data_IF_610633365516
#
_entry.id   IF_610633365516
#
_cell.length_a   1.000
_cell.length_b   1.000
_cell.length_c   1.000
_cell.angle_alpha   90.00
_cell.angle_beta   90.00
_cell.angle_gamma   90.00
#
_symmetry.space_group_name_H-M   'P 1'
#
loop_
_entity.id
_entity.type
_entity.pdbx_description
1 polymer ?
#
# COMPACT_ATOMS: atom_id res chain seq x y z
N UNK A 1 -2.29 -20.26 3.89
CA UNK A 1 -2.06 -19.44 5.37
C UNK A 1 -3.01 -17.99 5.63
N UNK A 2 -3.25 -17.88 6.00
CA UNK A 2 -3.69 -16.02 5.90
C UNK A 2 -3.11 -15.23 6.75
N UNK A 3 -2.32 -14.68 5.94
CA UNK A 3 -1.42 -13.55 6.26
C UNK A 3 -1.45 -12.23 7.15
N UNK A 4 -2.57 -11.35 6.54
CA UNK A 4 -3.19 -10.66 6.27
C UNK A 4 -4.17 -10.40 6.45
N UNK A 5 -4.93 -9.16 7.26
CA UNK A 5 -6.75 -9.46 7.44
C UNK A 5 -7.03 -8.03 7.84
N UNK A 6 -7.39 -7.07 6.73
CA UNK A 6 -8.41 -5.88 7.02
C UNK A 6 -9.57 -5.96 7.09
N UNK A 7 -10.36 -5.20 8.09
CA UNK A 7 -12.13 -4.95 7.89
C UNK A 7 -12.06 -4.23 6.80
N UNK A 8 -13.60 -4.28 6.29
CA UNK A 8 -14.12 -3.29 5.51
C UNK A 8 -14.78 -2.20 5.90
N UNK A 9 -14.26 -1.16 6.00
CA UNK A 9 -14.80 -0.03 6.56
C UNK A 9 -16.39 -0.10 6.20
N UNK A 10 -16.65 -0.15 5.01
CA UNK A 10 -18.48 0.16 4.50
C UNK A 10 -18.88 -1.01 4.65
N UNK A 11 -18.66 -2.10 5.55
CA UNK A 11 -19.34 -3.54 5.77
C UNK A 11 -18.48 -3.92 6.60
N UNK A 12 -19.05 -3.53 8.18
CA UNK A 12 -18.41 -4.59 8.99
C UNK A 12 -18.55 -5.97 9.41
N UNK A 13 -19.22 -6.89 8.82
CA UNK A 13 -19.24 -8.08 8.35
C UNK A 13 -18.82 -9.00 7.31
N UNK A 14 -18.02 -7.90 6.76
CA UNK A 14 -16.12 -8.18 5.26
C UNK A 14 -15.08 -7.84 5.66
N UNK A 15 -14.77 -8.97 5.91
CA UNK A 15 -12.71 -9.28 5.94
C UNK A 15 -12.41 -8.34 4.34
N UNK A 16 -10.90 -7.92 3.83
CA UNK A 16 -10.14 -8.71 3.08
C UNK A 16 -9.05 -8.86 3.51
N UNK A 17 -8.57 -10.05 2.98
CA UNK A 17 -7.74 -10.91 3.59
C UNK A 17 -6.48 -11.60 2.13
N UNK A 18 -5.54 -11.53 2.78
CA UNK A 18 -4.29 -11.49 1.68
C UNK A 18 -3.54 -13.18 1.75
N UNK A 19 -3.54 -14.10 1.14
CA UNK A 19 -3.06 -15.42 1.56
C UNK A 19 -1.72 -15.59 0.99
N UNK A 20 -1.03 -16.76 1.43
CA UNK A 20 0.61 -17.29 1.16
C UNK A 20 0.70 -17.48 0.35
N UNK A 21 -0.85 -17.67 -1.26
CA UNK A 21 -0.64 -18.07 -2.43
C UNK A 21 -0.93 -16.51 -3.19
N UNK A 22 -0.79 -15.91 -3.06
CA UNK A 22 -0.36 -14.33 -3.24
C UNK A 22 -2.36 -13.88 -4.11
N UNK A 23 -2.95 -14.45 -3.02
CA UNK A 23 -4.37 -13.97 -3.52
C UNK A 23 -4.76 -13.13 -2.49
N UNK A 24 -6.05 -12.28 -3.17
CA UNK A 24 -7.08 -11.13 -2.53
C UNK A 24 -8.35 -11.79 -2.47
N UNK A 25 -9.04 -12.29 -1.38
CA UNK A 25 -9.80 -12.69 -0.95
C UNK A 25 -11.01 -11.89 -0.46
N UNK A 26 -12.55 -11.81 -0.41
CA UNK A 26 -13.47 -11.29 0.54
C UNK A 26 -14.01 -12.55 1.18
N UNK A 27 -13.49 -12.24 2.53
CA UNK A 27 -14.49 -13.41 3.48
C UNK A 27 -15.55 -12.33 4.04
N UNK A 28 -16.88 -13.15 4.44
CA UNK A 28 -18.08 -12.62 4.87
C UNK A 28 -18.29 -13.65 6.54
N UNK A 29 -17.87 -12.98 7.19
CA UNK A 29 -18.75 -13.52 8.80
C UNK A 29 -19.35 -13.94 8.67
N UNK A 30 -20.61 -13.30 8.49
CA UNK A 30 -21.93 -13.27 9.05
C UNK A 30 -22.40 -14.49 8.11
N UNK A 31 -22.07 -14.73 6.86
CA UNK A 31 -22.32 -15.89 6.26
C UNK A 31 -21.15 -17.17 6.30
N UNK A 32 -20.40 -17.00 6.76
CA UNK A 32 -19.00 -17.37 7.19
C UNK A 32 -18.56 -18.28 5.43
N UNK A 33 -18.49 -17.58 4.45
CA UNK A 33 -18.00 -17.53 3.02
C UNK A 33 -17.19 -16.86 2.55
N UNK A 34 -16.45 -17.25 1.90
CA UNK A 34 -15.43 -16.25 0.90
C UNK A 34 -15.63 -16.19 -0.57
N UNK A 35 -15.53 -15.23 -1.34
CA UNK A 35 -15.48 -14.92 -2.51
C UNK A 35 -13.94 -14.49 -2.97
N UNK A 36 -13.06 -15.50 -3.68
CA UNK A 36 -11.91 -14.76 -4.46
C UNK A 36 -12.18 -13.58 -5.03
N UNK A 37 -11.07 -12.66 -5.31
CA UNK A 37 -11.58 -11.58 -5.97
C UNK A 37 -9.82 -11.28 -6.91
N UNK A 38 -8.53 -11.93 -6.91
CA UNK A 38 -7.48 -12.00 -7.72
C UNK A 38 -6.44 -12.18 -7.36
N UNK A 39 -5.57 -12.64 -8.36
CA UNK A 39 -3.97 -13.04 -7.84
C UNK A 39 -3.60 -11.57 -8.29
N UNK A 40 -2.49 -11.53 -7.45
CA UNK A 40 -0.98 -10.57 -7.26
C UNK A 40 -0.10 -11.44 -7.63
N UNK A 41 0.47 -11.39 -8.78
CA UNK A 41 2.06 -12.52 -9.00
C UNK A 41 2.98 -11.71 -8.39
N UNK A 42 3.40 -10.51 -8.59
CA UNK A 42 4.30 -9.22 -8.18
C UNK A 42 4.83 -9.56 -6.58
N UNK A 43 3.68 -10.09 -5.40
CA UNK A 43 4.09 -9.78 -3.87
C UNK A 43 4.64 -11.50 -3.57
N UNK A 44 5.62 -11.03 -2.69
CA UNK A 44 6.49 -12.34 -2.47
C UNK A 44 5.91 -12.58 -0.78
N UNK A 45 4.39 -12.84 -1.10
CA UNK A 45 4.22 -13.59 0.31
C UNK A 45 4.48 -14.71 1.68
N UNK A 46 5.49 -15.11 0.39
CA UNK A 46 6.02 -16.39 1.31
C UNK A 46 7.31 -16.15 1.99
N UNK A 47 8.11 -15.09 1.55
CA UNK A 47 9.01 -14.39 1.88
C UNK A 47 9.45 -13.11 2.70
N UNK A 48 8.45 -12.33 2.76
CA UNK A 48 8.06 -11.36 3.25
C UNK A 48 6.21 -11.04 3.66
N UNK A 49 6.87 -10.04 4.88
CA UNK A 49 5.64 -9.78 5.56
C UNK A 49 4.81 -8.82 4.63
N UNK A 50 3.46 -9.20 4.61
CA UNK A 50 2.28 -8.16 3.58
C UNK A 50 1.72 -7.41 4.63
N UNK A 51 1.96 -6.15 4.29
CA UNK A 51 0.99 -5.03 4.97
C UNK A 51 0.01 -4.95 3.89
N UNK A 52 -1.34 -4.96 4.75
CA UNK A 52 -3.09 -4.15 4.08
C UNK A 52 -3.05 -3.35 4.41
N UNK A 53 -3.76 -2.32 3.69
CA UNK A 53 -4.02 -0.94 3.88
C UNK A 53 -5.73 -0.73 2.96
N UNK A 54 -6.41 -0.38 3.66
CA UNK A 54 -7.93 -0.29 2.75
C UNK A 54 -8.06 1.48 3.32
N UNK A 55 -8.56 1.91 2.05
CA UNK A 55 -9.33 2.67 2.17
C UNK A 55 -10.77 2.96 0.60
N UNK A 56 -11.92 2.19 1.10
CA UNK A 56 -12.66 1.79 -0.04
C UNK A 56 -12.71 2.78 -1.55
N UNK A 57 -12.35 3.08 -2.30
CA UNK A 57 -12.60 1.15 -2.82
C UNK A 57 -11.47 0.46 -2.98
N UNK A 58 -10.10 1.14 -3.18
CA UNK A 58 -8.73 0.92 -2.76
C UNK A 58 -8.36 0.09 -1.57
N UNK A 59 -7.21 -1.03 -2.21
CA UNK A 59 -6.54 -1.80 -1.31
C UNK A 59 -4.95 -1.70 -1.72
N UNK A 60 -4.19 -1.70 -0.90
CA UNK A 60 -3.08 -1.29 -1.00
C UNK A 60 -2.40 -2.77 -0.32
N UNK A 61 -2.10 -3.49 -1.37
CA UNK A 61 -1.24 -4.25 -0.59
C UNK A 61 0.50 -4.51 -0.82
N UNK A 62 1.35 -4.57 0.19
CA UNK A 62 2.77 -3.79 0.54
C UNK A 62 3.50 -4.89 0.79
N UNK A 63 4.90 -5.23 0.54
CA UNK A 63 5.80 -5.73 1.18
C UNK A 63 6.43 -5.10 1.83
N UNK A 64 6.30 -5.56 3.11
CA UNK A 64 6.97 -5.08 4.53
C UNK A 64 8.33 -4.13 4.60
N UNK A 65 9.08 -5.29 3.77
CA UNK A 65 10.55 -5.09 3.27
C UNK A 65 10.95 -5.63 1.98
N UNK A 66 10.06 -5.56 1.09
CA UNK A 66 10.59 -6.19 -0.18
C UNK A 66 10.23 -4.53 -1.27
N UNK A 67 10.18 -4.46 -2.16
CA UNK A 67 10.54 -4.32 -3.34
C UNK A 67 9.14 -3.69 -4.21
N UNK A 68 8.11 -4.37 -3.63
CA UNK A 68 6.65 -4.92 -4.58
C UNK A 68 5.92 -4.22 -3.92
N UNK A 69 4.75 -3.39 -4.37
CA UNK A 69 3.75 -3.16 -3.85
C UNK A 69 2.34 -3.14 -4.94
N UNK A 70 1.17 -3.05 -4.76
CA UNK A 70 -0.04 -3.23 -5.42
C UNK A 70 -0.84 -2.50 -4.65
N UNK A 71 -1.70 -1.77 -5.89
CA UNK A 71 -3.43 -0.86 -5.29
C UNK A 71 -4.13 -1.69 -6.08
N UNK A 72 -5.37 -1.89 -5.72
CA UNK A 72 -6.40 -2.64 -6.18
C UNK A 72 -7.47 -1.73 -5.78
N UNK A 73 -8.50 -1.28 -6.80
CA UNK A 73 -9.46 -0.69 -7.00
C UNK A 73 -10.41 -2.55 -6.71
N UNK A 74 -11.02 -2.76 -5.69
CA UNK A 74 -12.14 -3.77 -5.19
C UNK A 74 -13.25 -3.80 -6.36
N UNK A 75 -13.54 -2.66 -6.52
CA UNK A 75 -14.77 -2.81 -7.23
C UNK A 75 -14.96 -3.64 -8.88
N UNK A 76 -13.72 -2.68 -9.20
CA UNK A 76 -13.44 -2.67 -10.94
C UNK A 76 -12.24 -3.79 -11.38
N UNK A 77 -11.54 -4.75 -9.69
CA UNK A 77 -10.24 -5.36 -10.23
C UNK A 77 -9.30 -5.15 -10.70
N UNK A 78 -9.27 -3.55 -11.19
CA UNK A 78 -7.89 -3.03 -11.50
C UNK A 78 -6.84 -2.61 -10.95
N UNK A 79 -5.48 -3.01 -11.49
CA UNK A 79 -4.70 -2.99 -10.30
C UNK A 79 -3.62 -2.17 -10.74
N UNK A 80 -2.50 -1.59 -9.93
CA UNK A 80 -1.98 -0.59 -10.20
C UNK A 80 -0.34 -1.43 -9.71
N UNK A 81 0.55 -1.84 -10.31
CA UNK A 81 1.84 -2.33 -9.81
C UNK A 81 2.72 -1.52 -9.68
N UNK A 82 3.46 -1.09 -8.64
CA UNK A 82 4.60 -0.61 -7.64
C UNK A 82 5.66 -1.16 -7.96
N UNK A 83 6.77 -0.66 -7.52
CA UNK A 83 7.97 -1.38 -7.76
C UNK A 83 9.04 -0.08 -7.01
N UNK A 84 9.57 -0.49 -5.79
CA UNK A 84 11.11 0.51 -5.39
C UNK A 84 12.21 0.31 -6.20
N UNK A 85 13.06 1.19 -6.57
CA UNK A 85 14.50 0.65 -6.77
C UNK A 85 15.08 0.23 -5.95
N UNK A 86 16.21 -0.82 -6.15
CA UNK A 86 16.72 -1.81 -5.39
C UNK A 86 18.33 -1.35 -4.72
N UNK A 87 17.81 -0.32 -3.65
CA UNK A 87 19.36 0.15 -3.19
C UNK A 87 19.30 -0.38 -1.53
N UNK A 88 18.45 -0.86 -0.65
CA UNK A 88 18.58 -1.22 0.64
C UNK A 88 17.17 -1.94 1.50
N UNK A 89 16.13 -2.75 0.00
CA UNK A 89 14.67 -2.54 0.87
C UNK A 89 14.75 -4.09 1.75
N UNK A 90 15.76 -4.99 2.22
CA UNK A 90 16.19 -5.60 3.32
C UNK A 90 15.88 -4.98 4.59
N UNK A 91 16.22 -3.71 4.91
CA UNK A 91 16.37 -2.76 5.88
C UNK A 91 15.43 -1.60 5.99
N UNK A 92 14.57 -1.42 4.89
CA UNK A 92 13.84 0.04 5.03
C UNK A 92 12.70 -0.74 4.67
N UNK A 93 11.85 -0.48 5.11
CA UNK A 93 9.79 -0.32 5.36
C UNK A 93 9.58 0.03 3.82
N UNK A 94 8.98 -0.64 3.16
CA UNK A 94 8.48 -0.06 1.85
C UNK A 94 6.87 1.15 2.20
N UNK A 95 7.15 2.26 2.54
CA UNK A 95 6.56 3.57 2.93
C UNK A 95 5.33 3.45 1.27
N UNK A 96 4.47 2.80 1.99
CA UNK A 96 3.05 3.40 0.92
C UNK A 96 1.98 3.38 1.93
N UNK A 97 0.76 4.38 2.09
CA UNK A 97 -0.22 5.08 2.89
C UNK A 97 -0.99 5.99 1.87
N UNK A 98 -2.49 5.93 2.05
CA UNK A 98 -3.16 6.29 1.35
C UNK A 98 -3.67 7.97 2.07
N UNK A 99 -4.06 8.72 1.37
CA UNK A 99 -4.05 10.27 1.63
C UNK A 99 -5.60 10.87 1.19
N UNK A 100 -6.40 11.95 1.12
CA UNK A 100 -7.42 12.04 0.84
C UNK A 100 -6.60 14.06 0.11
N UNK A 101 -6.52 14.35 -0.85
CA UNK A 101 -6.51 15.71 -1.84
C UNK A 101 -7.89 15.64 -2.58
N UNK A 102 -8.38 17.15 -1.88
CA UNK A 102 -9.46 17.34 -3.19
C UNK A 102 -10.56 16.87 -3.40
N UNK A 103 -10.87 16.19 -2.01
CA UNK A 103 -12.03 14.98 -1.97
C UNK A 103 -11.44 13.82 -2.93
N UNK A 104 -10.55 13.36 -3.45
CA UNK A 104 -10.06 12.17 -4.66
C UNK A 104 -9.13 11.40 -3.07
N UNK A 105 -8.88 10.38 -3.20
CA UNK A 105 -8.24 9.08 -2.88
C UNK A 105 -6.94 9.11 -3.89
N UNK A 106 -5.88 9.27 -3.41
CA UNK A 106 -4.92 9.36 -3.43
C UNK A 106 -3.58 8.50 -2.79
N UNK A 107 -2.47 7.73 -3.46
CA UNK A 107 -1.73 6.69 -2.93
C UNK A 107 -0.33 7.73 -2.67
N UNK A 108 0.54 7.81 -1.33
CA UNK A 108 1.64 8.55 -0.74
C UNK A 108 2.12 7.12 -0.97
N UNK A 109 3.14 6.73 -2.32
CA UNK A 109 4.55 5.74 -2.35
C UNK A 109 5.74 5.89 -2.42
N UNK A 110 6.53 5.20 -1.94
CA UNK A 110 8.14 5.02 -2.14
C UNK A 110 8.21 4.82 -3.97
N UNK A 111 9.00 5.39 -4.95
CA UNK A 111 9.41 4.77 -5.73
C UNK A 111 10.90 5.08 -5.49
N UNK A 112 11.82 5.58 -4.97
CA UNK A 112 13.28 5.21 -4.90
C UNK A 112 13.25 5.38 -3.45
N UNK A 113 14.81 5.21 -3.17
CA UNK A 113 15.49 5.82 -1.65
C UNK A 113 15.30 7.01 -1.67
N UNK A 114 14.84 7.71 -0.30
CA UNK A 114 14.32 9.02 0.16
C UNK A 114 13.22 9.91 -0.92
N UNK A 115 12.52 9.05 -1.65
CA UNK A 115 11.56 9.51 -2.35
C UNK A 115 10.18 8.98 -2.33
N UNK A 116 9.46 10.46 -2.10
CA UNK A 116 7.73 10.26 -1.85
C UNK A 116 7.35 10.75 -2.95
N UNK A 117 6.16 10.02 -3.35
CA UNK A 117 5.35 10.18 -4.49
C UNK A 117 4.01 10.07 -4.34
N UNK A 118 3.56 10.53 -4.38
CA UNK A 118 1.75 11.58 -4.54
C UNK A 118 1.07 10.92 -6.15
N UNK A 119 0.56 9.53 -5.77
CA UNK A 119 -0.64 9.22 -7.28
C UNK A 119 -1.78 9.07 -7.02
N UNK A 120 -2.11 9.97 -8.38
CA UNK A 120 -3.62 9.75 -8.61
C UNK A 120 -3.82 8.75 -8.71
N UNK A 121 -4.58 7.73 -8.47
CA UNK A 121 -5.42 6.48 -8.43
C UNK A 121 -5.94 6.53 -9.88
N UNK A 122 -7.23 7.30 -9.77
CA UNK A 122 -8.03 7.36 -11.15
C UNK A 122 -7.10 7.41 -12.58
N UNK A 123 -5.95 8.15 -12.17
CA UNK A 123 -5.68 8.37 -13.31
C UNK A 123 -3.77 8.12 -14.12
N UNK A 124 -3.69 7.06 -12.62
CA UNK A 124 -2.79 6.65 -12.36
C UNK A 124 -0.97 8.12 -13.00
N UNK A 125 -1.41 8.97 -12.68
CA UNK A 125 -0.11 9.98 -13.12
C UNK A 125 0.62 10.41 -11.48
N UNK A 126 1.32 10.37 -11.66
CA UNK A 126 2.28 10.94 -10.81
C UNK A 126 2.28 12.30 -10.21
N UNK A 127 1.40 13.12 -9.64
CA UNK A 127 1.53 14.57 -8.94
C UNK A 127 2.73 14.75 -8.34
N UNK A 128 3.95 14.21 -7.30
CA UNK A 128 4.79 14.92 -7.14
C UNK A 128 5.89 13.90 -6.73
N UNK A 129 7.10 14.45 -6.75
CA UNK A 129 8.18 13.75 -6.59
C UNK A 129 8.83 14.10 -5.39
N UNK A 130 8.40 14.35 -4.81
CA UNK A 130 9.07 14.85 -2.89
C UNK A 130 10.45 14.23 -3.03
N UNK A 131 11.41 14.40 -3.76
CA UNK A 131 12.98 14.36 -3.37
C UNK A 131 13.35 15.56 -2.40
N UNK A 132 14.11 15.28 -1.68
CA UNK A 132 14.77 15.51 -0.53
C UNK A 132 15.98 16.06 -0.74
N UNK A 133 17.04 16.86 -1.99
CA UNK A 133 17.79 16.64 -2.54
C UNK A 133 19.12 16.56 -1.35
N UNK A 134 19.57 15.18 -2.10
CA UNK A 134 20.80 14.79 -1.16
C UNK A 134 22.17 15.51 -0.71
N UNK A 135 21.73 16.57 -1.53
CA UNK A 135 23.30 17.66 -1.40
C UNK A 135 22.81 18.35 -0.24
N UNK A 136 21.62 18.84 0.23
CA UNK A 136 21.32 19.12 0.95
C UNK A 136 21.65 18.96 2.56
N UNK A 137 21.36 18.12 2.66
CA UNK A 137 20.36 17.17 3.96
C UNK A 137 21.39 16.20 4.45
N UNK A 138 22.19 15.60 3.43
CA UNK A 138 23.58 14.98 4.00
C UNK A 138 23.73 13.68 4.98
N UNK A 139 22.51 13.50 5.27
CA UNK A 139 22.14 11.90 6.07
C UNK A 139 21.03 11.55 5.50
N UNK A 140 21.48 9.94 5.40
CA UNK A 140 20.86 8.38 5.37
C UNK A 140 19.39 8.61 5.92
N UNK A 141 18.32 9.11 5.77
CA UNK A 141 17.41 8.75 6.15
C UNK A 141 16.46 7.78 5.85
N UNK A 142 16.23 6.77 6.77
CA UNK A 142 15.34 5.34 6.79
C UNK A 142 14.19 5.61 5.99
N UNK A 143 13.42 5.09 5.32
CA UNK A 143 12.27 5.17 4.88
C UNK A 143 11.40 4.65 5.95
N UNK A 144 11.05 4.45 7.18
CA UNK A 144 10.42 3.81 7.98
C UNK A 144 9.03 3.43 8.07
N UNK A 145 8.13 4.44 8.06
CA UNK A 145 6.55 4.36 8.34
C UNK A 145 6.11 5.75 8.07
N UNK A 146 4.85 6.05 6.93
CA UNK A 146 4.15 7.11 7.02
C UNK A 146 3.18 6.60 7.85
N UNK A 147 2.67 8.06 8.71
CA UNK A 147 1.82 8.18 9.72
C UNK A 147 0.69 9.10 8.78
N UNK A 148 -0.62 8.74 8.70
CA UNK A 148 -1.41 9.96 8.23
C UNK A 148 -2.76 9.85 8.99
N UNK A 149 -2.80 11.36 9.47
CA UNK A 149 -3.89 11.78 10.34
C UNK A 149 -5.01 11.46 10.44
N UNK A 150 -5.86 10.85 11.39
CA UNK A 150 -7.62 10.34 10.87
C UNK A 150 -7.53 10.94 10.08
N UNK A 151 -8.26 12.38 9.36
CA UNK A 151 -8.67 12.58 8.48
C UNK A 151 -8.15 12.57 6.83
N UNK A 152 -6.95 12.29 6.82
CA UNK A 152 -6.39 11.40 5.75
C UNK A 152 -5.75 12.85 4.78
N UNK A 153 -5.81 13.97 5.29
CA UNK A 153 -5.44 15.21 4.69
C UNK A 153 -3.87 15.76 5.18
N UNK A 154 -3.39 15.24 6.38
CA UNK A 154 -2.13 15.49 6.91
C UNK A 154 -1.17 14.06 7.02
N UNK A 155 0.19 14.34 6.72
CA UNK A 155 0.89 12.93 6.98
C UNK A 155 2.20 13.60 7.60
N UNK A 156 2.49 12.43 8.84
CA UNK A 156 3.78 12.71 9.46
C UNK A 156 4.74 11.78 9.19
N UNK A 157 5.50 11.52 8.13
CA UNK A 157 6.90 11.23 8.08
C UNK A 157 7.86 11.55 8.88
N UNK A 158 8.41 10.15 9.42
CA UNK A 158 9.54 10.12 10.47
C UNK A 158 10.58 8.70 10.36
N UNK A 159 11.81 9.18 10.25
CA UNK A 159 12.79 8.23 10.00
C UNK A 159 13.16 7.19 11.18
#
# INVERSE_FOLDING_TARGET
MIENAILNDKNLEEYFLFTDDSKLIKYNKKYNSYKYLIKIETINSKEEVIVLKLMYPYISITEEKGLNSAVINIETLEVIYLKIEDYHSEVSSYSNEFCIINDEIHLITQTKWNTINIMKLKTKEMITDINRDDEKFGIDYFHSNLLVSKDYKHFLYYC
#
